data_IF_976738926448
#
_entry.id   IF_976738926448
#
_cell.length_a   1.000
_cell.length_b   1.000
_cell.length_c   1.000
_cell.angle_alpha   90.00
_cell.angle_beta   90.00
_cell.angle_gamma   90.00
#
_symmetry.space_group_name_H-M   'P 1'
#
loop_
_entity.id
_entity.type
_entity.pdbx_description
1 polymer ?
#
# COMPACT_ATOMS: atom_id res chain seq x y z
N UNK A 1 25.00 -3.55 2.41
CA UNK A 1 24.50 -2.39 1.47
C UNK A 1 23.61 -1.54 1.93
N UNK A 2 24.20 -0.25 1.64
CA UNK A 2 22.87 1.31 2.55
C UNK A 2 21.82 1.11 1.72
N UNK A 3 20.61 0.47 2.57
CA UNK A 3 19.21 0.57 1.93
C UNK A 3 18.89 1.98 2.16
N UNK A 4 19.15 2.60 0.30
CA UNK A 4 18.60 4.08 0.44
C UNK A 4 16.89 3.63 0.34
N UNK A 5 16.02 3.06 0.63
CA UNK A 5 14.84 3.30 0.91
C UNK A 5 14.47 4.70 1.10
N UNK A 6 14.53 5.37 0.50
CA UNK A 6 13.73 6.43 0.42
C UNK A 6 12.93 6.63 0.99
N UNK A 7 11.62 6.65 2.19
CA UNK A 7 10.30 6.63 2.07
C UNK A 7 9.62 6.53 0.82
N UNK A 8 8.61 5.60 0.84
CA UNK A 8 7.67 6.03 -0.56
C UNK A 8 6.86 7.60 -0.56
N UNK A 9 6.67 7.97 0.92
CA UNK A 9 6.31 9.09 0.83
C UNK A 9 7.05 10.63 0.46
N UNK A 10 8.58 10.14 -0.18
CA UNK A 10 8.96 11.27 -1.11
C UNK A 10 9.07 11.31 -2.41
N UNK A 11 7.91 10.24 -2.95
CA UNK A 11 7.56 10.04 -3.99
C UNK A 11 6.33 10.42 -4.53
N UNK A 12 6.08 11.80 -4.46
CA UNK A 12 4.39 12.44 -4.39
C UNK A 12 3.91 12.39 -5.90
N UNK A 13 4.75 12.24 -6.84
CA UNK A 13 4.93 12.07 -8.82
C UNK A 13 4.18 10.36 -8.81
N UNK A 14 4.47 9.69 -8.13
CA UNK A 14 3.69 8.02 -8.48
C UNK A 14 2.47 7.98 -8.72
N UNK A 15 1.80 7.28 -9.61
CA UNK A 15 0.72 6.97 -10.36
C UNK A 15 0.27 5.83 -10.21
N UNK A 16 1.34 4.79 -10.03
CA UNK A 16 0.90 3.60 -10.02
C UNK A 16 2.06 2.76 -9.10
N UNK A 17 1.23 1.94 -7.58
CA UNK A 17 2.36 1.33 -7.04
C UNK A 17 1.24 -0.50 -7.07
N UNK A 18 2.53 -0.85 -7.84
CA UNK A 18 2.06 -2.60 -8.29
C UNK A 18 2.84 -2.67 -6.58
N UNK A 19 2.02 -3.69 -5.52
CA UNK A 19 2.44 -4.79 -4.61
C UNK A 19 2.18 -5.83 -4.87
N UNK A 20 1.05 -6.54 -5.92
CA UNK A 20 0.89 -7.58 -5.53
C UNK A 20 2.10 -8.86 -5.59
N UNK A 21 1.30 -10.26 -5.07
CA UNK A 21 1.86 -11.26 -4.76
C UNK A 21 3.59 -10.93 -3.59
N UNK A 22 3.38 -9.91 -3.18
CA UNK A 22 4.47 -9.53 -2.48
C UNK A 22 4.31 -10.48 -0.89
N UNK A 23 3.66 -11.09 -0.70
CA UNK A 23 3.11 -11.81 0.70
C UNK A 23 2.99 -11.12 1.54
N UNK A 24 2.13 -10.02 1.82
CA UNK A 24 1.89 -9.34 2.22
C UNK A 24 1.15 -9.58 3.49
N UNK A 25 0.78 -9.94 4.49
CA UNK A 25 -0.47 -10.30 5.45
C UNK A 25 -0.65 -8.96 6.53
N UNK A 26 -1.72 -9.76 6.92
CA UNK A 26 -2.47 -8.80 8.07
C UNK A 26 -3.15 -7.63 7.55
N UNK A 27 -2.96 -6.32 8.43
CA UNK A 27 -3.35 -5.51 7.91
C UNK A 27 -2.49 -4.32 7.39
N UNK A 28 -2.99 -3.80 6.06
CA UNK A 28 -2.10 -3.28 5.10
C UNK A 28 -1.81 -1.47 5.91
N UNK A 29 -1.04 -0.79 6.02
CA UNK A 29 -0.66 0.10 6.58
C UNK A 29 -0.72 1.21 5.75
N UNK A 30 -2.27 1.60 5.16
CA UNK A 30 -2.55 2.73 4.37
C UNK A 30 -2.01 3.86 4.27
N UNK A 31 -2.34 4.18 5.54
CA UNK A 31 -1.68 5.58 6.43
C UNK A 31 -0.05 5.70 5.97
N UNK A 32 0.84 5.15 5.24
CA UNK A 32 1.99 5.09 4.95
C UNK A 32 2.07 5.77 3.00
N UNK A 33 0.72 5.69 2.50
CA UNK A 33 0.64 6.11 1.44
C UNK A 33 0.24 7.51 1.23
N UNK A 34 -0.26 8.19 2.07
CA UNK A 34 -1.03 9.14 2.73
C UNK A 34 -0.52 10.27 1.30
N UNK A 35 0.89 10.13 1.58
CA UNK A 35 1.78 11.24 1.08
C UNK A 35 1.63 10.76 -0.87
N UNK A 36 1.52 9.74 -0.89
CA UNK A 36 1.07 9.32 -2.82
C UNK A 36 0.43 10.03 -3.13
N UNK A 37 -0.09 11.53 -2.91
CA UNK A 37 -1.23 12.62 -3.73
C UNK A 37 -1.88 12.13 -5.09
N UNK A 38 -0.30 11.73 -5.84
CA UNK A 38 -0.91 11.58 -7.14
C UNK A 38 -1.03 9.73 -7.65
N UNK A 39 -1.36 8.99 -6.72
CA UNK A 39 -1.61 7.60 -6.61
C UNK A 39 -3.09 7.23 -7.12
N UNK A 40 -2.93 6.91 -8.63
CA UNK A 40 -4.13 6.60 -9.19
C UNK A 40 -4.55 4.94 -9.67
N UNK A 41 -3.15 4.14 -8.99
CA UNK A 41 -3.47 2.92 -9.01
C UNK A 41 -2.68 2.15 -8.02
N UNK A 42 -2.83 1.39 -7.03
CA UNK A 42 -2.70 0.41 -6.22
C UNK A 42 -3.20 -0.89 -6.23
N UNK A 43 -2.21 -1.73 -6.77
CA UNK A 43 -2.54 -2.99 -6.81
C UNK A 43 -1.76 -3.91 -5.92
N UNK A 44 -2.96 -4.41 -5.06
CA UNK A 44 -2.65 -5.45 -3.97
C UNK A 44 -2.93 -6.64 -4.22
N UNK A 45 -3.37 -7.27 -5.37
CA UNK A 45 -3.60 -8.38 -5.66
C UNK A 45 -2.87 -9.91 -5.11
N UNK A 46 -3.29 -10.90 -5.02
CA UNK A 46 -2.02 -12.20 -4.66
C UNK A 46 -1.41 -12.01 -3.25
N UNK A 47 -2.16 -10.90 -2.61
CA UNK A 47 -1.61 -11.15 -0.45
C UNK A 47 -2.44 -11.54 0.20
N UNK A 48 -1.86 -11.99 0.94
CA UNK A 48 -2.42 -12.30 2.68
C UNK A 48 -3.08 -11.52 3.50
N UNK A 49 -3.23 -10.52 2.99
CA UNK A 49 -4.11 -9.37 3.63
C UNK A 49 -5.69 -9.35 3.83
N UNK A 50 -5.36 -9.20 5.25
CA UNK A 50 -6.97 -9.54 6.57
C UNK A 50 -8.35 -8.25 6.67
N UNK A 51 -7.27 -7.30 6.25
CA UNK A 51 -7.77 -5.93 6.59
C UNK A 51 -7.49 -5.07 5.53
N UNK A 52 -8.32 -3.99 4.91
CA UNK A 52 -7.65 -2.73 4.26
C UNK A 52 -7.97 -1.85 5.59
N UNK A 53 -7.64 -0.36 6.03
CA UNK A 53 -7.88 0.14 7.01
C UNK A 53 -8.74 1.24 6.07
N UNK A 54 -9.78 1.83 6.88
CA UNK A 54 -10.97 2.35 6.28
C UNK A 54 -11.69 1.93 5.22
N UNK A 55 -11.46 0.78 4.91
CA UNK A 55 -12.63 -0.42 4.50
C UNK A 55 -12.95 -1.61 5.25
N UNK A 56 -13.80 -0.91 6.51
CA UNK A 56 -14.29 -2.04 6.96
C UNK A 56 -15.62 -2.53 5.89
N UNK A 57 -15.51 -3.85 5.63
CA UNK A 57 -16.36 -4.52 5.39
C UNK A 57 -17.23 -4.78 6.88
N UNK A 58 -18.32 -4.41 7.15
CA UNK A 58 -18.54 -5.32 8.07
C UNK A 58 -20.17 -6.41 7.65
N UNK A 59 -19.25 -7.83 7.80
CA UNK A 59 -20.15 -8.72 7.64
C UNK A 59 -21.07 -8.50 9.15
N UNK A 60 -22.06 -8.01 8.39
CA UNK A 60 -23.72 -8.24 9.26
C UNK A 60 -23.90 -10.04 8.68
#
# INVERSE_FOLDING_TARGET
MKSSVKSLGAVTSLKNLDLSYCGLNGVFPAQDLVSLKNLEILDLSGNYLTMLPGITCSFS
#
